data_IF_307250958365
#
_entry.id   IF_307250958365
#
_cell.length_a   1.000
_cell.length_b   1.000
_cell.length_c   1.000
_cell.angle_alpha   90.00
_cell.angle_beta   90.00
_cell.angle_gamma   90.00
#
_symmetry.space_group_name_H-M   'P 1'
#
loop_
_entity.id
_entity.type
_entity.pdbx_description
1 polymer ?
#
# COMPACT_ATOMS: atom_id res chain seq x y z
N UNK A 1 21.12 2.93 -3.29
CA UNK A 1 21.15 1.06 -3.89
C UNK A 1 20.33 0.57 -3.42
N UNK A 2 20.18 0.66 -1.54
CA UNK A 2 19.63 -0.31 -0.65
C UNK A 2 17.73 -0.28 -1.03
N UNK A 3 17.11 1.27 -1.24
CA UNK A 3 16.05 1.37 -1.33
C UNK A 3 15.63 0.95 -2.61
N UNK A 4 16.20 1.45 -3.76
CA UNK A 4 16.06 0.95 -5.04
C UNK A 4 15.68 -0.56 -5.26
N UNK A 5 16.89 -1.56 -4.41
CA UNK A 5 16.50 -2.79 -4.66
C UNK A 5 15.51 -3.31 -3.55
N UNK A 6 14.98 -3.05 -2.54
CA UNK A 6 13.83 -3.23 -1.94
C UNK A 6 12.39 -2.89 -3.04
N UNK A 7 12.26 -1.73 -2.98
CA UNK A 7 11.57 -0.83 -4.32
C UNK A 7 10.62 -1.92 -5.58
N UNK A 8 12.00 -2.97 -6.23
CA UNK A 8 12.04 -3.40 -7.19
C UNK A 8 11.46 -5.13 -7.18
N UNK A 9 11.84 -5.24 -6.22
CA UNK A 9 10.93 -6.65 -5.48
C UNK A 9 9.52 -6.32 -4.61
N UNK A 10 9.00 -5.21 -4.96
CA UNK A 10 7.76 -5.34 -4.24
C UNK A 10 6.33 -4.66 -5.23
N UNK A 11 5.38 -5.26 -5.52
CA UNK A 11 4.25 -5.14 -6.81
C UNK A 11 3.30 -4.54 -5.71
N UNK A 12 2.85 -3.86 -6.22
CA UNK A 12 1.02 -3.43 -5.69
C UNK A 12 -0.03 -4.13 -6.75
N UNK A 13 -0.71 -5.26 -6.61
CA UNK A 13 -1.56 -5.66 -6.97
C UNK A 13 -2.60 -5.04 -6.08
N UNK A 14 -3.61 -4.37 -7.70
CA UNK A 14 -4.82 -4.05 -7.33
C UNK A 14 -5.95 -4.90 -8.57
N UNK A 15 -6.98 -5.33 -7.26
CA UNK A 15 -7.84 -6.51 -7.98
C UNK A 15 -9.13 -5.76 -7.93
N UNK A 16 -10.04 -6.38 -7.84
CA UNK A 16 -11.89 -5.87 -8.21
C UNK A 16 -11.95 -5.28 -6.56
N UNK A 17 -11.32 -5.54 -5.64
CA UNK A 17 -12.01 -5.42 -4.32
C UNK A 17 -10.78 -4.88 -2.88
N UNK A 18 -9.84 -5.24 -3.91
CA UNK A 18 -8.68 -4.45 -2.73
C UNK A 18 -7.63 -4.19 -3.67
N UNK A 19 -6.59 -3.67 -2.87
CA UNK A 19 -5.29 -3.67 -3.23
C UNK A 19 -4.54 -4.19 -1.77
N UNK A 20 -3.78 -5.48 -2.51
CA UNK A 20 -2.24 -5.47 -1.80
C UNK A 20 -1.00 -5.66 -2.26
N UNK A 21 -0.31 -5.49 -1.81
CA UNK A 21 1.13 -5.52 -1.20
C UNK A 21 1.61 -6.99 -1.43
N UNK A 22 2.38 -7.42 -2.61
CA UNK A 22 2.62 -8.32 -3.43
C UNK A 22 4.54 -8.37 -2.94
N UNK A 23 5.44 -9.50 -3.14
CA UNK A 23 6.91 -9.87 -3.21
C UNK A 23 7.38 -10.64 -4.24
N UNK A 24 8.07 -10.01 -5.53
CA UNK A 24 8.36 -11.20 -6.48
C UNK A 24 8.67 -12.51 -6.22
N UNK A 25 8.61 -13.65 -6.54
CA UNK A 25 9.18 -14.64 -6.36
C UNK A 25 10.52 -14.68 -6.89
N UNK A 26 11.55 -14.92 -6.16
CA UNK A 26 12.91 -15.10 -6.29
C UNK A 26 14.08 -14.14 -5.75
N UNK A 27 12.95 -13.05 -5.32
CA UNK A 27 13.78 -11.69 -4.29
C UNK A 27 14.75 -12.48 -3.32
N UNK A 28 15.79 -11.67 -2.68
CA UNK A 28 16.28 -12.02 -1.69
C UNK A 28 15.42 -10.97 -0.55
N UNK A 29 15.35 -12.08 0.81
CA UNK A 29 14.51 -11.19 1.94
C UNK A 29 15.57 -10.44 2.45
N UNK A 30 15.76 -9.99 3.38
CA UNK A 30 15.73 -9.07 4.17
C UNK A 30 17.42 -9.32 4.82
N UNK A 31 17.34 -10.78 4.38
CA UNK A 31 19.01 -11.89 5.10
C UNK A 31 19.18 -11.82 4.33
N UNK A 32 19.33 -11.85 3.14
CA UNK A 32 20.07 -12.01 1.99
C UNK A 32 19.91 -13.86 0.91
N UNK A 33 19.03 -14.10 1.85
CA UNK A 33 18.06 -15.33 1.62
C UNK A 33 17.11 -15.70 0.06
N UNK A 34 17.10 -16.71 -0.48
CA UNK A 34 16.20 -16.61 -1.53
C UNK A 34 15.26 -17.46 -0.43
N UNK A 35 14.23 -16.22 -0.75
CA UNK A 35 12.59 -17.20 -0.44
C UNK A 35 12.56 -18.40 -1.00
N UNK A 36 12.93 -19.50 -0.41
CA UNK A 36 12.35 -20.67 -0.85
C UNK A 36 10.14 -20.80 -1.38
N UNK A 37 10.66 -21.91 -2.17
CA UNK A 37 9.84 -21.73 -3.27
C UNK A 37 8.37 -22.22 -2.29
N UNK A 38 7.47 -21.91 -1.71
CA UNK A 38 6.15 -22.06 -1.46
C UNK A 38 4.93 -21.97 -2.32
N UNK A 39 4.31 -22.15 -2.57
CA UNK A 39 3.25 -21.68 -3.71
C UNK A 39 3.56 -20.36 -4.36
N UNK A 40 3.34 -20.80 -5.78
CA UNK A 40 3.26 -19.60 -6.66
C UNK A 40 1.94 -19.47 -6.49
N UNK A 41 1.27 -17.95 -7.18
CA UNK A 41 0.40 -17.48 -7.80
C UNK A 41 0.89 -17.33 -9.05
N UNK A 42 -0.76 -17.56 -9.85
CA UNK A 42 -0.15 -17.55 -11.53
C UNK A 42 0.55 -16.98 -12.00
N UNK A 43 1.24 -15.85 -11.25
CA UNK A 43 2.22 -14.17 -12.35
C UNK A 43 3.34 -14.94 -11.11
N UNK A 44 3.86 -15.22 -10.80
CA UNK A 44 5.43 -15.15 -10.18
C UNK A 44 5.40 -14.21 -8.83
N UNK A 45 4.20 -14.19 -8.39
CA UNK A 45 4.12 -13.06 -7.53
C UNK A 45 3.99 -14.23 -5.92
N UNK A 46 4.33 -13.62 -4.94
CA UNK A 46 4.09 -14.33 -4.01
C UNK A 46 3.14 -13.28 -2.45
N UNK A 47 2.14 -13.48 -1.75
CA UNK A 47 1.82 -12.38 -1.35
C UNK A 47 3.05 -12.10 -0.18
N UNK A 48 3.43 -11.17 0.64
CA UNK A 48 4.32 -10.36 1.28
C UNK A 48 3.96 -10.77 2.59
N UNK A 49 3.54 -12.17 2.86
CA UNK A 49 3.22 -12.26 4.65
C UNK A 49 2.50 -11.49 5.63
N UNK A 50 2.91 -11.34 6.15
CA UNK A 50 1.98 -10.80 7.74
C UNK A 50 2.70 -9.48 7.64
N UNK A 51 2.04 -8.44 7.86
CA UNK A 51 2.33 -6.98 8.28
C UNK A 51 3.31 -6.92 9.46
N UNK A 52 4.63 -6.41 9.55
CA UNK A 52 5.63 -6.69 10.27
C UNK A 52 5.22 -5.40 11.66
N UNK A 53 4.42 -4.21 11.22
CA UNK A 53 4.37 -3.25 11.70
C UNK A 53 3.09 -3.55 12.97
N UNK A 54 1.69 -4.06 12.03
CA UNK A 54 0.47 -3.89 12.24
C UNK A 54 -0.40 -5.81 12.38
N UNK A 55 0.38 -6.60 11.65
CA UNK A 55 -0.42 -8.22 12.14
C UNK A 55 -1.12 -8.28 10.43
N UNK A 56 -1.47 -9.20 10.06
CA UNK A 56 -2.31 -9.69 9.39
C UNK A 56 -1.94 -9.70 7.89
N UNK A 57 -2.43 -10.06 6.20
CA UNK A 57 -2.14 -9.96 5.59
C UNK A 57 -1.86 -7.82 4.99
N UNK A 58 -1.05 -7.82 3.87
CA UNK A 58 -1.04 -6.39 3.59
C UNK A 58 -2.07 -6.42 2.23
N UNK A 59 -3.51 -6.39 2.84
CA UNK A 59 -4.31 -6.25 1.60
C UNK A 59 -5.37 -5.85 2.12
N UNK A 60 -6.12 -4.92 1.51
CA UNK A 60 -6.57 -3.65 2.22
C UNK A 60 -7.60 -3.13 0.97
N UNK A 61 -8.96 -3.61 1.69
CA UNK A 61 -9.91 -3.79 1.03
C UNK A 61 -10.60 -2.34 0.44
N UNK A 62 -11.06 -1.96 -0.65
CA UNK A 62 -11.09 -0.47 -0.84
C UNK A 62 -12.19 -0.26 -0.32
N UNK A 63 -13.57 -0.80 0.36
CA UNK A 63 -14.45 -0.10 0.91
C UNK A 63 -13.97 0.18 2.70
N UNK A 64 -13.08 0.00 2.66
CA UNK A 64 -12.09 0.26 4.33
C UNK A 64 -11.35 1.61 3.74
N UNK A 65 -11.07 2.20 2.64
CA UNK A 65 -10.77 3.62 2.54
C UNK A 65 -11.21 4.69 2.99
N UNK A 66 -10.35 5.38 4.01
CA UNK A 66 -11.00 6.47 4.55
C UNK A 66 -10.63 7.75 3.23
N UNK A 67 -9.15 7.76 3.17
CA UNK A 67 -8.75 8.74 2.36
C UNK A 67 -6.97 8.59 1.75
N UNK A 68 -7.23 8.59 0.22
CA UNK A 68 -6.12 8.72 0.06
C UNK A 68 -5.41 10.10 -0.85
N UNK A 69 -3.82 10.62 -0.52
CA UNK A 69 -3.27 11.72 -1.29
C UNK A 69 -1.63 11.43 -2.20
N UNK A 70 -1.43 12.44 -2.61
CA UNK A 70 -0.17 12.36 -3.26
C UNK A 70 0.62 13.49 -2.73
N UNK A 71 1.77 13.34 -2.02
CA UNK A 71 2.45 14.18 -0.84
C UNK A 71 3.62 14.49 -2.20
N UNK A 72 4.59 15.94 -2.24
CA UNK A 72 3.39 17.09 -1.58
C UNK A 72 2.49 17.37 -2.91
N UNK A 73 2.05 17.04 -3.82
CA UNK A 73 1.63 16.85 -4.60
C UNK A 73 1.08 15.92 -5.94
N UNK A 74 0.10 15.11 -6.97
CA UNK A 74 0.20 14.50 -7.92
C UNK A 74 1.13 14.76 -8.98
N UNK A 75 1.34 15.69 -9.24
CA UNK A 75 2.08 16.51 -10.62
C UNK A 75 3.86 16.17 -10.05
N UNK A 76 4.57 16.20 -8.73
CA UNK A 76 5.05 16.03 -8.10
C UNK A 76 5.51 15.25 -7.18
N UNK A 77 4.99 13.55 -6.95
CA UNK A 77 5.00 12.95 -6.37
C UNK A 77 6.02 12.08 -5.43
N UNK A 78 6.26 12.02 -4.45
CA UNK A 78 7.35 11.75 -3.65
C UNK A 78 6.97 10.47 -3.31
N UNK A 79 5.66 10.63 -2.19
CA UNK A 79 4.99 9.63 -1.31
C UNK A 79 3.71 9.25 -1.55
N UNK A 80 3.09 8.50 -1.69
CA UNK A 80 1.44 8.01 -1.85
C UNK A 80 1.62 7.56 -0.57
N UNK A 81 0.47 7.77 -0.34
CA UNK A 81 -0.38 7.36 1.08
C UNK A 81 -1.82 6.96 0.87
N UNK A 82 -2.63 6.25 2.03
CA UNK A 82 -3.90 5.99 2.07
C UNK A 82 -4.22 5.67 3.69
N UNK A 83 -5.07 5.61 3.67
CA UNK A 83 -6.02 5.77 5.08
C UNK A 83 -6.94 5.02 5.24
N UNK A 84 -7.15 3.67 6.27
CA UNK A 84 -7.90 2.61 6.32
C UNK A 84 -8.76 2.36 7.45
N UNK A 85 -9.82 1.65 8.00
CA UNK A 85 -10.33 1.39 9.08
C UNK A 85 -10.39 0.21 9.05
N UNK A 86 -9.77 -0.70 8.34
CA UNK A 86 -10.05 -2.32 8.47
C UNK A 86 -9.07 -2.70 9.65
N UNK A 87 -8.09 -2.11 9.81
CA UNK A 87 -6.68 -2.36 10.81
C UNK A 87 -7.74 -1.70 12.35
N UNK A 88 -7.79 -2.47 13.32
CA UNK A 88 -8.50 -2.30 14.43
C UNK A 88 -7.86 -0.82 15.06
N UNK A 89 -8.88 -0.03 16.06
CA UNK A 89 -8.43 1.18 16.60
C UNK A 89 -7.22 1.24 17.39
N UNK A 90 -6.82 -0.17 18.41
CA UNK A 90 -5.63 -0.20 18.72
C UNK A 90 -4.55 0.23 18.17
N UNK A 91 -4.44 0.20 16.76
CA UNK A 91 -3.25 0.02 15.95
C UNK A 91 -2.68 1.59 15.37
N UNK A 92 -4.15 2.05 15.14
CA UNK A 92 -4.03 3.85 14.69
C UNK A 92 -2.75 4.42 14.78
N UNK A 93 -2.66 4.58 16.44
CA UNK A 93 -1.51 5.22 16.66
C UNK A 93 -0.12 4.60 16.95
N UNK A 94 0.08 3.52 15.94
CA UNK A 94 1.29 3.00 15.68
C UNK A 94 2.22 3.30 14.18
N UNK A 95 3.43 3.46 14.68
CA UNK A 95 4.10 3.60 13.60
C UNK A 95 3.64 4.76 12.75
N UNK A 96 3.35 4.78 11.39
CA UNK A 96 3.11 6.12 10.26
C UNK A 96 1.66 6.37 11.20
N UNK A 97 1.04 5.78 11.83
CA UNK A 97 -0.24 6.28 12.40
C UNK A 97 0.01 7.39 13.55
N UNK A 98 0.98 7.63 14.14
CA UNK A 98 1.28 8.82 14.91
C UNK A 98 0.93 10.18 13.90
N UNK A 99 1.20 10.45 12.73
CA UNK A 99 1.22 11.66 11.73
C UNK A 99 0.01 11.96 11.23
N UNK A 100 -0.88 11.13 11.34
CA UNK A 100 -2.09 12.12 10.69
C UNK A 100 -3.27 11.51 12.04
N UNK A 101 -4.50 12.05 12.78
CA UNK A 101 -4.97 11.55 13.43
C UNK A 101 -6.57 11.76 13.06
N UNK A 102 -6.59 12.69 11.96
CA UNK A 102 -7.65 13.02 11.56
C UNK A 102 -8.46 12.01 10.95
N UNK A 103 -9.58 11.98 10.40
CA UNK A 103 -10.88 10.89 10.08
C UNK A 103 -10.03 9.48 10.18
N UNK A 104 -9.98 8.93 11.77
CA UNK A 104 -10.03 7.66 11.82
C UNK A 104 -9.62 6.65 11.16
N UNK A 105 -8.81 6.26 11.27
CA UNK A 105 -7.74 4.93 10.86
C UNK A 105 -6.48 4.75 10.62
N UNK A 106 -6.07 3.56 10.34
CA UNK A 106 -4.39 3.47 9.88
C UNK A 106 -4.02 3.74 8.64
N UNK A 107 -2.80 4.85 9.09
CA UNK A 107 -2.02 5.43 7.94
C UNK A 107 -1.00 4.44 7.27
N UNK A 108 -0.56 4.20 5.90
CA UNK A 108 -0.41 3.94 5.05
C UNK A 108 1.15 4.87 4.44
N UNK A 109 1.89 4.53 4.22
CA UNK A 109 3.07 5.38 3.46
C UNK A 109 3.82 4.52 2.44
N UNK A 110 3.68 4.92 1.09
CA UNK A 110 4.11 4.09 0.06
C UNK A 110 5.28 4.96 -1.10
N UNK A 111 6.55 5.30 -1.18
CA UNK A 111 7.20 5.78 -2.21
C UNK A 111 6.60 5.62 -3.59
N UNK A 112 6.73 7.07 -3.91
CA UNK A 112 5.68 7.01 -5.30
C UNK A 112 6.33 6.42 -6.76
N UNK A 113 7.39 5.46 -6.42
CA UNK A 113 8.06 4.52 -7.77
C UNK A 113 6.89 3.71 -8.76
N UNK A 114 5.73 4.53 -8.86
CA UNK A 114 4.80 4.25 -9.86
C UNK A 114 4.03 5.02 -11.07
N UNK A 115 4.01 5.35 -11.87
CA UNK A 115 3.09 5.64 -12.62
C UNK A 115 1.59 6.17 -11.68
N UNK A 116 2.05 7.34 -10.89
CA UNK A 116 1.12 8.36 -9.98
C UNK A 116 -0.12 8.67 -10.76
N UNK A 117 -0.07 9.15 -11.78
CA UNK A 117 -1.40 9.57 -12.67
C UNK A 117 -2.24 8.19 -12.93
N UNK A 118 -1.42 7.17 -13.48
CA UNK A 118 -2.52 6.07 -14.15
C UNK A 118 -2.98 5.87 -12.82
N UNK A 119 -2.06 5.85 -11.56
CA UNK A 119 -2.45 4.88 -9.67
C UNK A 119 -3.56 5.78 -9.88
N UNK A 120 -3.76 7.13 -9.76
CA UNK A 120 -4.35 8.23 -9.47
C UNK A 120 -6.04 8.19 -10.12
N UNK A 121 -6.13 7.66 -11.81
CA UNK A 121 -7.15 7.75 -12.34
C UNK A 121 -7.65 5.92 -11.71
N UNK A 122 -7.17 5.05 -11.50
CA UNK A 122 -7.71 3.53 -10.68
C UNK A 122 -7.83 4.14 -9.52
N UNK A 123 -7.34 4.78 -8.73
CA UNK A 123 -8.29 5.04 -7.90
C UNK A 123 -9.68 5.74 -7.58
N UNK A 124 -9.39 7.02 -8.56
CA UNK A 124 -11.04 7.57 -8.77
C UNK A 124 -12.01 6.80 -9.81
N UNK A 125 -11.70 6.26 -10.55
CA UNK A 125 -12.54 5.14 -11.15
C UNK A 125 -13.27 3.59 -9.92
N UNK A 126 -12.51 3.66 -9.45
CA UNK A 126 -12.75 2.81 -8.04
C UNK A 126 -13.76 3.51 -6.95
N UNK A 127 -13.84 4.71 -7.24
CA UNK A 127 -14.57 5.58 -6.34
C UNK A 127 -13.84 5.93 -4.90
N UNK A 128 -12.67 5.14 -4.65
CA UNK A 128 -12.22 6.17 -3.35
C UNK A 128 -12.03 7.06 -2.99
N UNK A 129 -12.19 7.21 -1.58
CA UNK A 129 -12.49 8.76 -1.07
C UNK A 129 -11.35 9.56 -1.03
N UNK A 130 -11.18 10.79 -1.48
CA UNK A 130 -10.23 11.90 -1.60
C UNK A 130 -10.05 12.96 -1.86
N UNK A 131 -10.24 13.56 -0.11
CA UNK A 131 -10.31 15.25 0.09
C UNK A 131 -9.91 15.78 -1.39
N UNK A 132 -8.73 15.83 -2.30
CA UNK A 132 -8.65 16.47 -3.17
C UNK A 132 -8.67 16.17 -5.14
N UNK A 133 -9.05 14.46 -4.45
CA UNK A 133 -8.96 13.84 -6.23
C UNK A 133 -10.67 13.35 -6.56
N UNK A 134 -11.32 12.84 -5.27
CA UNK A 134 -12.38 12.41 -5.12
C UNK A 134 -13.14 12.85 -3.91
N UNK A 135 -13.76 14.09 -3.76
CA UNK A 135 -14.25 14.42 -2.62
C UNK A 135 -15.78 13.80 -2.23
N UNK A 136 -15.65 13.33 -1.10
CA UNK A 136 -16.88 12.79 -0.83
C UNK A 136 -18.33 14.18 -0.78
N UNK A 137 -19.45 14.01 -1.62
CA UNK A 137 -20.32 14.78 -1.67
C UNK A 137 -21.03 14.87 -0.52
#
# INVERSE_FOLDING_TARGET
AFLTYQTANIRFVMDTDAMELCRKIGALDLRGKLDAEDTAGTDGLKSSGENILVGGANRWAYSTWVNYDFFPSLDFPILVYFKENQTPPSEWSKGPGQLDKRNNGQLHFFPAIVDTAQLNGLFVARGLPSERYNPRA
#
